data_IF_805309513836
#
_entry.id   IF_805309513836
#
_cell.length_a   1.000
_cell.length_b   1.000
_cell.length_c   1.000
_cell.angle_alpha   90.00
_cell.angle_beta   90.00
_cell.angle_gamma   90.00
#
_symmetry.space_group_name_H-M   'P 1'
#
loop_
_entity.id
_entity.type
_entity.pdbx_description
1 polymer ?
#
# COMPACT_ATOMS: atom_id res chain seq x y z
N UNK A 1 1.46 -0.28 -16.09
CA UNK A 1 1.53 -0.28 -14.69
C UNK A 1 2.71 0.61 -14.17
N UNK A 2 2.60 1.30 -13.43
CA UNK A 2 3.67 2.65 -13.52
C UNK A 2 3.95 2.08 -11.52
N UNK A 3 5.77 2.30 -11.31
CA UNK A 3 6.11 1.41 -10.31
C UNK A 3 6.88 2.69 -9.52
N UNK A 4 6.37 2.71 -8.30
CA UNK A 4 6.59 3.45 -7.27
C UNK A 4 7.72 2.96 -6.31
N UNK A 5 8.29 3.92 -5.89
CA UNK A 5 9.61 4.27 -5.04
C UNK A 5 9.37 4.16 -3.61
N UNK A 6 9.79 3.71 -2.55
CA UNK A 6 9.90 3.81 -1.46
C UNK A 6 10.73 5.19 -1.24
N UNK A 7 10.07 5.84 -0.19
CA UNK A 7 10.64 7.26 0.42
C UNK A 7 10.90 7.11 1.70
N UNK A 8 9.96 6.34 2.49
CA UNK A 8 9.76 6.44 4.56
C UNK A 8 9.14 5.31 4.73
N UNK A 9 9.10 4.76 5.80
CA UNK A 9 8.97 3.79 6.46
C UNK A 9 8.40 4.15 8.34
N UNK A 10 8.65 5.44 8.46
CA UNK A 10 8.23 6.40 9.99
C UNK A 10 8.31 7.55 9.45
N UNK A 11 7.36 8.04 8.40
CA UNK A 11 7.10 9.19 8.25
C UNK A 11 6.49 10.15 9.44
N UNK A 12 6.65 11.42 10.46
CA UNK A 12 6.20 12.05 11.32
C UNK A 12 4.65 11.88 11.17
N UNK A 13 4.25 12.11 9.78
CA UNK A 13 2.96 11.63 9.74
C UNK A 13 1.75 11.03 9.47
N UNK A 14 2.63 9.96 9.99
CA UNK A 14 1.97 8.43 9.93
C UNK A 14 1.99 7.58 10.77
N UNK A 15 3.43 8.33 11.55
CA UNK A 15 3.80 7.34 13.17
C UNK A 15 4.74 6.05 12.62
N UNK A 16 5.04 5.57 11.37
CA UNK A 16 4.89 4.30 10.34
C UNK A 16 4.35 3.60 10.70
N UNK A 17 2.97 4.14 10.26
CA UNK A 17 1.42 3.23 10.33
C UNK A 17 1.77 3.36 8.42
N UNK A 18 2.14 3.87 7.59
CA UNK A 18 2.06 4.19 6.17
C UNK A 18 3.55 3.72 5.83
N UNK A 19 3.28 2.99 4.35
CA UNK A 19 4.39 2.77 3.50
C UNK A 19 4.21 4.64 2.71
N UNK A 20 5.27 5.59 2.43
CA UNK A 20 5.21 6.74 2.04
C UNK A 20 6.24 6.04 0.37
N UNK A 21 5.67 6.57 -0.58
CA UNK A 21 5.83 5.98 -1.87
C UNK A 21 5.83 7.60 -2.48
N UNK A 22 6.97 7.28 -3.53
CA UNK A 22 6.69 8.50 -4.72
C UNK A 22 5.44 8.96 -5.72
N UNK A 23 4.66 9.81 -5.71
CA UNK A 23 4.01 9.91 -6.76
C UNK A 23 4.27 11.39 -7.87
N UNK A 24 4.34 10.25 -9.10
CA UNK A 24 4.80 11.43 -10.23
C UNK A 24 4.61 10.30 -11.68
N UNK A 25 3.34 11.27 -12.14
CA UNK A 25 2.60 10.35 -13.36
C UNK A 25 3.47 10.71 -14.26
N UNK A 26 3.96 11.71 -14.64
CA UNK A 26 4.99 12.18 -15.79
C UNK A 26 6.15 10.90 -16.20
N UNK A 27 6.83 10.64 -15.16
CA UNK A 27 8.34 10.26 -14.90
C UNK A 27 8.44 8.56 -15.04
N UNK A 28 6.90 7.86 -15.36
CA UNK A 28 6.96 6.56 -14.96
C UNK A 28 6.87 5.87 -13.76
N UNK A 29 7.04 6.88 -12.29
CA UNK A 29 6.90 6.11 -11.33
C UNK A 29 5.52 6.59 -10.21
N UNK A 30 4.87 6.64 -10.97
CA UNK A 30 2.60 6.45 -10.76
C UNK A 30 2.76 7.17 -9.69
N UNK A 31 1.21 7.06 -9.23
CA UNK A 31 0.57 8.27 -8.42
C UNK A 31 -0.64 8.11 -8.36
N UNK A 32 -0.75 8.09 -6.96
CA UNK A 32 -2.34 7.70 -6.58
C UNK A 32 -2.99 8.75 -6.80
N UNK A 33 -4.18 8.42 -7.47
CA UNK A 33 -5.53 9.41 -7.89
C UNK A 33 -6.52 8.98 -6.81
N UNK A 34 -7.31 10.60 -6.87
CA UNK A 34 -8.99 9.63 -6.63
C UNK A 34 -9.73 8.66 -7.15
N UNK A 35 -9.64 7.51 -6.28
CA UNK A 35 -10.65 6.84 -7.31
C UNK A 35 -9.40 5.47 -6.94
N UNK A 36 -8.39 5.86 -6.45
CA UNK A 36 -7.18 4.42 -6.06
C UNK A 36 -7.32 3.80 -4.76
N UNK A 37 -7.73 5.00 -4.05
CA UNK A 37 -8.13 4.49 -2.25
C UNK A 37 -8.39 3.12 -2.19
N UNK A 38 -7.67 2.26 -1.43
CA UNK A 38 -8.04 0.89 -0.50
C UNK A 38 -7.75 -0.03 -1.83
N UNK A 39 -6.95 0.40 -3.08
CA UNK A 39 -6.35 -0.23 -4.18
C UNK A 39 -4.71 -0.90 -3.17
N UNK A 40 -4.32 -1.90 -4.00
CA UNK A 40 -3.20 -2.61 -3.45
C UNK A 40 -1.82 -1.91 -3.70
N UNK A 41 -0.90 -1.33 -3.03
CA UNK A 41 0.54 -1.63 -3.40
C UNK A 41 1.23 -2.48 -2.99
N UNK A 42 1.83 -3.57 -4.62
CA UNK A 42 2.55 -4.63 -4.92
C UNK A 42 3.57 -4.66 -4.75
N UNK A 43 4.28 -5.83 -4.04
CA UNK A 43 5.68 -5.74 -3.78
C UNK A 43 6.57 -6.59 -5.12
N UNK A 44 7.66 -5.56 -5.95
CA UNK A 44 7.84 -5.61 -7.27
C UNK A 44 7.21 -6.81 -8.14
N UNK A 45 7.59 -7.33 -8.78
CA UNK A 45 6.74 -8.36 -9.75
C UNK A 45 5.83 -9.08 -9.31
N UNK A 46 5.50 -9.30 -8.02
CA UNK A 46 4.76 -10.47 -7.28
C UNK A 46 3.34 -9.66 -6.92
N UNK A 47 2.02 -10.98 -6.67
CA UNK A 47 1.18 -10.75 -5.73
C UNK A 47 1.25 -10.21 -4.38
N UNK A 48 2.16 -9.91 -3.89
CA UNK A 48 2.46 -9.56 -2.39
C UNK A 48 1.77 -7.93 -2.41
N UNK A 49 0.88 -7.92 -1.42
CA UNK A 49 0.30 -6.82 -1.19
C UNK A 49 1.08 -6.15 0.08
N UNK A 50 1.91 -5.40 0.35
CA UNK A 50 2.51 -4.52 1.45
C UNK A 50 1.84 -3.36 1.93
N UNK A 51 1.28 -2.85 1.30
CA UNK A 51 0.14 -2.15 1.77
C UNK A 51 -0.70 -1.66 1.18
N UNK A 52 -1.66 -0.33 1.35
CA UNK A 52 -3.17 -0.25 0.55
C UNK A 52 -3.13 1.15 0.78
N UNK A 53 -3.62 1.65 -0.62
CA UNK A 53 -3.65 2.93 -0.73
C UNK A 53 -4.80 3.83 0.37
N UNK A 54 -4.06 5.08 0.55
CA UNK A 54 -5.10 5.80 1.56
C UNK A 54 -5.05 6.59 1.29
N UNK A 55 -4.35 8.04 1.33
CA UNK A 55 -4.33 8.81 1.07
C UNK A 55 -2.86 9.72 0.35
N UNK A 56 -3.24 10.55 -0.44
CA UNK A 56 -2.20 11.76 -1.31
C UNK A 56 -2.14 13.18 -0.62
N UNK A 57 -1.08 14.08 -0.90
CA UNK A 57 -1.29 15.25 -0.14
C UNK A 57 -1.81 16.24 -1.37
N UNK A 58 -1.43 15.61 -2.62
CA UNK A 58 -1.74 16.57 -3.42
C UNK A 58 -3.08 15.93 -4.50
N UNK A 59 -3.87 17.20 -4.59
CA UNK A 59 -5.15 16.83 -5.90
C UNK A 59 -4.74 16.45 -7.45
N UNK A 60 -3.77 16.60 -7.64
CA UNK A 60 -3.29 16.79 -9.05
C UNK A 60 -2.66 14.77 -9.44
N UNK A 61 -2.49 14.35 -8.46
CA UNK A 61 -1.44 12.72 -7.93
C UNK A 61 -0.32 13.27 -8.07
N UNK A 62 0.12 14.30 -7.71
CA UNK A 62 1.70 14.03 -7.45
C UNK A 62 2.50 14.37 -6.01
N UNK A 63 3.79 14.16 -6.03
CA UNK A 63 4.09 14.15 -4.62
C UNK A 63 4.09 12.84 -3.98
N UNK A 64 3.88 12.43 -3.04
CA UNK A 64 4.41 11.62 -1.76
C UNK A 64 2.51 11.05 -2.27
N UNK A 65 2.86 9.76 -2.28
CA UNK A 65 1.43 9.18 -1.59
C UNK A 65 1.73 8.08 0.10
N UNK A 66 0.65 7.84 0.61
CA UNK A 66 0.61 7.48 1.93
C UNK A 66 -0.11 5.88 2.13
N UNK A 67 0.71 4.94 1.51
CA UNK A 67 -0.03 3.55 1.78
C UNK A 67 -0.07 2.74 3.33
N UNK A 68 -1.25 2.47 3.52
CA UNK A 68 -1.15 1.76 5.01
C UNK A 68 -1.04 0.29 4.96
N UNK A 69 -0.33 0.34 5.70
CA UNK A 69 0.75 -0.94 5.94
C UNK A 69 -0.56 -2.01 6.39
N UNK A 70 0.05 -3.31 5.50
CA UNK A 70 -1.26 -4.61 5.72
C UNK A 70 -0.17 -5.88 6.71
N UNK A 71 1.37 -5.49 6.73
CA UNK A 71 1.93 -5.92 7.71
C UNK A 71 1.78 -6.19 9.43
N UNK A 72 1.10 -5.25 9.47
CA UNK A 72 0.68 -4.68 10.78
C UNK A 72 -0.55 -6.42 11.58
N UNK A 73 0.19 -6.74 12.98
CA UNK A 73 -0.92 -8.06 13.46
C UNK A 73 -1.87 -8.05 13.58
N UNK A 74 -2.50 -6.65 14.05
CA UNK A 74 -3.72 -6.63 14.38
C UNK A 74 -4.74 -6.35 12.83
N UNK A 75 -4.10 -6.05 11.93
CA UNK A 75 -5.10 -5.85 10.49
C UNK A 75 -4.78 -7.27 9.55
N UNK A 76 -3.42 -8.07 9.70
CA UNK A 76 -3.44 -9.28 9.40
C UNK A 76 -4.87 -10.08 10.48
N UNK A 77 -4.85 -10.43 11.59
CA UNK A 77 -5.61 -10.76 12.41
C UNK A 77 -6.94 -10.75 11.57
N UNK A 78 -7.82 -9.03 10.93
CA UNK A 78 -8.51 -8.55 11.07
C UNK A 78 -8.96 -9.22 9.75
N UNK A 79 -7.83 -9.21 8.82
CA UNK A 79 -8.24 -9.59 7.92
C UNK A 79 -8.56 -11.39 7.71
N UNK A 80 -7.35 -12.33 7.98
CA UNK A 80 -7.60 -13.30 7.96
C UNK A 80 -9.15 -13.54 8.75
N UNK A 81 -9.60 -12.81 9.94
CA UNK A 81 -11.03 -13.24 10.84
C UNK A 81 -12.22 -12.62 9.85
N UNK A 82 -11.50 -12.42 8.99
CA UNK A 82 -13.27 -11.66 7.82
C UNK A 82 -13.28 -12.49 6.63
N UNK A 83 -11.55 -12.93 6.40
CA UNK A 83 -11.67 -14.13 5.12
C UNK A 83 -12.99 -15.17 4.97
N UNK A 84 -13.47 -15.91 4.58
CA UNK A 84 -14.57 -17.00 4.51
C UNK A 84 -13.22 -18.18 4.46
N UNK A 85 -13.53 -19.15 5.20
CA UNK A 85 -12.49 -20.37 5.23
C UNK A 85 -11.68 -20.76 3.44
N UNK A 86 -12.48 -20.46 2.51
CA UNK A 86 -12.26 -21.10 1.28
C UNK A 86 -11.13 -20.04 0.62
N UNK A 87 -11.25 -18.83 0.94
CA UNK A 87 -10.50 -17.76 0.36
C UNK A 87 -9.43 -17.56 1.48
N UNK A 88 -9.24 -17.42 2.73
CA UNK A 88 -8.43 -17.69 3.84
C UNK A 88 -7.25 -18.46 3.17
N UNK A 89 -7.69 -19.80 2.89
CA UNK A 89 -6.37 -20.86 2.22
C UNK A 89 -6.08 -20.41 0.93
N UNK A 90 -6.17 -19.49 0.47
CA UNK A 90 -5.46 -19.15 -0.84
C UNK A 90 -4.56 -17.34 -0.22
N UNK A 91 -4.61 -17.49 1.13
CA UNK A 91 -3.54 -16.33 1.87
C UNK A 91 -2.58 -16.92 2.31
N UNK A 92 -1.34 -16.12 1.49
CA UNK A 92 -0.17 -16.85 1.83
C UNK A 92 0.00 -15.40 2.83
N UNK A 93 0.48 -14.77 4.07
CA UNK A 93 1.46 -14.35 4.81
C UNK A 93 2.57 -14.51 4.87
N UNK A 94 3.51 -13.48 3.98
CA UNK A 94 5.24 -13.98 3.89
C UNK A 94 5.59 -13.10 5.00
N UNK A 95 6.82 -13.30 5.48
CA UNK A 95 7.71 -13.37 5.88
C UNK A 95 9.16 -12.65 5.00
N UNK A 96 9.67 -11.29 4.83
CA UNK A 96 10.89 -10.65 4.33
C UNK A 96 11.86 -11.02 5.10
#
# INVERSE_FOLDING_TARGET
MATEQLINLRSTLTDGFNVETTASPGDGRGGTCSGDSGGPLLYDSSDTIVAVDSFGLNGNCRGTDFMYRVDREPVLDWILALAPASERALIHVVSL
#
